data_IF_755219705304
#
_entry.id   IF_755219705304
#
_cell.length_a   1.000
_cell.length_b   1.000
_cell.length_c   1.000
_cell.angle_alpha   90.00
_cell.angle_beta   90.00
_cell.angle_gamma   90.00
#
_symmetry.space_group_name_H-M   'P 1'
#
loop_
_entity.id
_entity.type
_entity.pdbx_description
1 polymer ?
#
# COMPACT_ATOMS: atom_id res chain seq x y z
N UNK A 1 -23.43 6.91 8.86
CA UNK A 1 -23.07 5.56 7.91
C UNK A 1 -21.79 5.60 8.94
N UNK A 2 -22.02 4.69 9.96
CA UNK A 2 -20.63 3.55 10.83
C UNK A 2 -19.62 3.30 9.95
N UNK A 3 -18.41 4.08 10.64
CA UNK A 3 -17.18 3.15 9.98
C UNK A 3 -17.05 1.73 10.12
N UNK A 4 -17.16 0.84 9.34
CA UNK A 4 -16.87 -0.94 9.42
C UNK A 4 -15.22 -0.70 9.74
N UNK A 5 -14.74 -1.26 11.01
CA UNK A 5 -13.26 -1.56 10.89
C UNK A 5 -13.01 -2.55 10.35
N UNK A 6 -12.82 -2.72 8.89
CA UNK A 6 -12.37 -3.93 8.27
C UNK A 6 -10.98 -4.28 8.75
N UNK A 7 -10.89 -5.66 9.60
CA UNK A 7 -9.90 -6.19 10.30
C UNK A 7 -9.60 -7.23 8.84
N UNK A 8 -8.44 -6.88 8.20
CA UNK A 8 -7.74 -7.33 7.41
C UNK A 8 -6.74 -8.28 8.16
N UNK A 9 -6.74 -9.33 8.10
CA UNK A 9 -5.63 -10.27 8.12
C UNK A 9 -4.00 -9.53 7.59
N UNK A 10 -3.20 -10.33 7.98
CA UNK A 10 -2.39 -10.17 7.31
C UNK A 10 -1.68 -11.26 5.99
N UNK A 11 -2.26 -12.49 5.94
CA UNK A 11 -2.88 -12.71 5.11
C UNK A 11 -3.80 -11.83 3.59
N UNK A 12 -4.89 -11.19 4.02
CA UNK A 12 -5.73 -10.56 2.98
C UNK A 12 -4.55 -9.35 2.60
N UNK A 13 -4.05 -8.79 3.54
CA UNK A 13 -2.78 -7.31 3.25
C UNK A 13 -2.42 -8.28 2.20
N UNK A 14 -1.22 -9.23 2.18
CA UNK A 14 -0.57 -10.14 1.38
C UNK A 14 -1.27 -10.50 -0.39
N UNK A 15 -2.74 -10.90 -0.12
CA UNK A 15 -3.49 -11.15 -1.10
C UNK A 15 -3.24 -9.76 -2.05
N UNK A 16 -4.17 -9.01 -1.18
CA UNK A 16 -4.53 -7.31 -1.76
C UNK A 16 -2.80 -7.06 -2.65
N UNK A 17 -2.33 -6.85 -1.96
CA UNK A 17 -0.93 -6.00 -2.50
C UNK A 17 -0.50 -7.10 -3.63
N UNK A 18 -0.90 -8.77 -3.70
CA UNK A 18 -0.39 -9.11 -4.92
C UNK A 18 -1.33 -8.86 -6.12
N UNK A 19 -2.36 -8.54 -5.71
CA UNK A 19 -3.40 -8.52 -6.73
C UNK A 19 -3.23 -6.90 -7.22
N UNK A 20 -2.82 -5.69 -6.61
CA UNK A 20 -2.31 -4.81 -6.91
C UNK A 20 -1.19 -4.25 -7.59
N UNK A 21 -0.14 -5.08 -7.39
CA UNK A 21 1.31 -5.38 -7.69
C UNK A 21 0.85 -6.30 -9.31
N UNK A 22 0.33 -7.17 -9.32
CA UNK A 22 -0.11 -7.70 -10.84
C UNK A 22 -1.18 -6.65 -11.64
N UNK A 23 -1.89 -5.57 -11.17
CA UNK A 23 -2.28 -4.64 -11.71
C UNK A 23 -1.76 -3.71 -12.60
N UNK A 24 -0.80 -3.24 -11.39
CA UNK A 24 0.20 -2.46 -11.81
C UNK A 24 1.64 -2.95 -12.76
N UNK A 25 1.41 -4.12 -13.37
CA UNK A 25 2.65 -5.24 -14.10
C UNK A 25 4.14 -4.55 -13.38
N UNK A 26 4.32 -3.88 -11.96
CA UNK A 26 5.32 -3.92 -11.41
C UNK A 26 5.45 -4.10 -10.05
N UNK A 27 6.69 -4.35 -9.74
CA UNK A 27 7.26 -4.10 -8.37
C UNK A 27 6.86 -3.26 -7.62
N UNK A 28 6.30 -3.86 -6.49
CA UNK A 28 6.53 -1.82 -5.00
C UNK A 28 7.67 -1.31 -5.46
N UNK A 29 9.20 -1.50 -5.35
CA UNK A 29 10.51 -1.07 -5.03
C UNK A 29 10.14 -0.18 -6.19
N UNK A 30 10.08 -0.95 -7.49
CA UNK A 30 10.37 0.20 -8.99
C UNK A 30 8.95 0.55 -8.76
N UNK A 31 7.83 0.99 -8.64
CA UNK A 31 6.75 1.91 -8.01
C UNK A 31 7.12 3.07 -7.46
N UNK A 32 7.78 2.78 -5.78
CA UNK A 32 8.67 4.22 -5.25
C UNK A 32 9.43 4.20 -5.94
N UNK A 33 10.49 3.57 -6.68
CA UNK A 33 11.50 4.62 -7.36
C UNK A 33 10.82 5.94 -8.46
N UNK A 34 10.10 5.12 -9.30
CA UNK A 34 9.30 5.79 -10.17
C UNK A 34 8.48 7.08 -9.44
N UNK A 35 7.86 6.59 -8.70
CA UNK A 35 6.98 7.71 -8.02
C UNK A 35 8.14 8.45 -7.39
N UNK A 36 9.19 8.48 -6.38
CA UNK A 36 9.89 9.29 -6.62
C UNK A 36 10.49 10.04 -7.95
N UNK A 37 10.85 9.67 -8.84
CA UNK A 37 11.06 10.64 -9.95
C UNK A 37 9.95 10.89 -11.06
N UNK A 38 8.66 10.80 -10.41
CA UNK A 38 7.84 11.44 -10.97
C UNK A 38 7.07 11.00 -12.37
N UNK A 39 7.72 9.78 -12.50
CA UNK A 39 7.76 8.91 -13.88
C UNK A 39 6.48 8.18 -13.79
N UNK A 40 5.38 7.72 -12.70
CA UNK A 40 4.69 6.90 -12.55
C UNK A 40 3.57 7.70 -13.34
N UNK A 41 2.54 6.67 -14.29
CA UNK A 41 1.42 6.82 -14.89
C UNK A 41 0.13 6.84 -13.57
N UNK A 42 -1.24 7.84 -13.64
CA UNK A 42 -2.25 7.96 -13.15
C UNK A 42 -2.54 6.87 -12.19
N UNK A 43 -2.50 5.79 -13.17
CA UNK A 43 -2.75 4.07 -12.19
C UNK A 43 -2.21 3.57 -11.50
N UNK A 44 -0.90 3.88 -12.08
CA UNK A 44 0.31 3.40 -10.89
C UNK A 44 0.18 4.26 -9.82
N UNK A 45 0.50 5.50 -9.86
CA UNK A 45 0.45 6.30 -9.06
C UNK A 45 -0.89 6.17 -7.95
N UNK A 46 -2.32 5.50 -8.43
CA UNK A 46 -3.17 4.97 -7.46
C UNK A 46 -3.00 3.94 -6.88
N UNK A 47 -2.31 2.97 -7.39
CA UNK A 47 -1.77 1.70 -7.13
C UNK A 47 -0.60 1.87 -5.53
N UNK A 48 0.07 3.17 -5.78
CA UNK A 48 1.46 2.75 -5.16
C UNK A 48 0.83 3.79 -3.84
N UNK A 49 -0.45 4.47 -3.90
CA UNK A 49 -1.34 5.45 -2.93
C UNK A 49 -1.84 3.68 -1.83
N UNK A 50 -2.86 2.94 -2.37
CA UNK A 50 -3.38 1.68 -2.12
C UNK A 50 -2.80 1.20 -1.32
N UNK A 51 -1.26 0.66 -1.66
CA UNK A 51 -0.70 0.00 -1.55
C UNK A 51 0.32 0.51 0.28
N UNK A 52 0.36 2.12 0.05
CA UNK A 52 0.69 2.69 1.07
C UNK A 52 -0.05 2.53 2.11
N UNK A 53 -1.52 2.61 1.75
CA UNK A 53 -2.95 2.76 2.70
C UNK A 53 -2.61 1.55 3.56
N UNK A 54 -2.69 0.45 3.15
CA UNK A 54 -2.64 -0.69 3.39
C UNK A 54 -1.70 -1.11 4.31
N UNK A 55 -0.44 -0.39 4.72
CA UNK A 55 0.77 -0.69 5.22
C UNK A 55 0.59 0.03 6.28
N UNK A 56 0.08 1.20 6.40
CA UNK A 56 -0.54 1.85 7.21
C UNK A 56 -1.67 1.50 7.59
N UNK A 57 -2.60 1.01 7.31
CA UNK A 57 -3.74 -0.05 8.03
C UNK A 57 -3.32 -1.22 8.40
N UNK A 58 -2.03 -1.94 8.05
CA UNK A 58 -1.26 -3.00 8.66
C UNK A 58 -0.80 -2.63 10.04
N UNK A 59 -0.64 -1.30 10.26
CA UNK A 59 0.04 -0.65 11.63
C UNK A 59 1.38 -0.84 11.47
N UNK A 60 1.82 -0.69 10.21
CA UNK A 60 3.19 -0.41 10.03
C UNK A 60 3.43 0.50 9.52
N UNK A 61 3.53 1.60 10.33
CA UNK A 61 4.04 3.14 9.73
C UNK A 61 5.30 2.76 9.07
N UNK A 62 5.49 3.27 7.73
CA UNK A 62 6.41 3.59 6.87
C UNK A 62 7.50 4.12 7.14
N UNK A 63 7.81 4.76 8.34
CA UNK A 63 8.62 5.13 9.18
C UNK A 63 8.13 4.99 10.81
N UNK A 64 9.26 3.85 11.53
CA UNK A 64 9.54 3.32 12.90
C UNK A 64 8.50 4.36 13.86
N UNK A 65 7.89 4.93 13.65
CA UNK A 65 7.61 5.66 14.48
C UNK A 65 6.08 6.23 15.03
N UNK A 66 5.02 5.28 15.48
CA UNK A 66 4.14 5.15 16.42
C UNK A 66 3.77 4.32 17.87
N UNK A 67 5.11 5.03 18.88
CA UNK A 67 4.58 4.40 19.74
C UNK A 67 3.14 4.20 20.44
N UNK A 68 2.84 3.16 20.56
CA UNK A 68 1.57 2.54 21.75
C UNK A 68 2.14 1.77 22.84
N UNK A 69 2.64 2.36 24.00
CA UNK A 69 2.61 1.59 25.34
C UNK A 69 1.40 0.46 26.10
#
# INVERSE_FOLDING_TARGET
MTPSITYLSPTDIAERRSELLERAGLELDTLRQRGAEYRLSPEQAAVLKDLEDLVFLAGGSPDGACCLR
#
